data_IF_266520822413
#
_entry.id   IF_266520822413
#
_cell.length_a   1.000
_cell.length_b   1.000
_cell.length_c   1.000
_cell.angle_alpha   90.00
_cell.angle_beta   90.00
_cell.angle_gamma   90.00
#
_symmetry.space_group_name_H-M   'P 1'
#
loop_
_entity.id
_entity.type
_entity.pdbx_description
1 polymer ?
#
# COMPACT_ATOMS: atom_id res chain seq x y z
N UNK A 1 -20.01 21.23 -36.37
CA UNK A 1 -18.60 21.77 -36.43
C UNK A 1 -18.02 22.87 -35.98
N UNK A 2 -18.59 22.69 -34.82
CA UNK A 2 -17.97 24.41 -33.69
C UNK A 2 -17.42 24.05 -32.11
N UNK A 3 -16.98 22.38 -32.08
CA UNK A 3 -16.48 21.48 -31.04
C UNK A 3 -14.96 21.22 -31.37
N UNK A 4 -14.41 21.69 -32.42
CA UNK A 4 -12.80 21.44 -32.48
C UNK A 4 -11.72 22.64 -32.16
N UNK A 5 -12.64 23.76 -32.39
CA UNK A 5 -11.51 24.68 -32.12
C UNK A 5 -11.49 24.99 -30.33
N UNK A 6 -11.69 24.37 -29.35
CA UNK A 6 -11.84 25.26 -27.99
C UNK A 6 -10.76 24.03 -27.37
N UNK A 7 -10.65 23.25 -28.13
CA UNK A 7 -9.31 22.50 -27.97
C UNK A 7 -8.10 22.63 -27.88
N UNK A 8 -7.89 23.51 -29.00
CA UNK A 8 -6.69 24.49 -29.39
C UNK A 8 -6.31 25.78 -28.50
N UNK A 9 -6.86 25.90 -27.93
CA UNK A 9 -6.82 27.68 -26.92
C UNK A 9 -6.23 27.19 -25.83
N UNK A 10 -6.19 26.27 -25.25
CA UNK A 10 -6.31 25.85 -23.84
C UNK A 10 -5.05 25.33 -23.66
N UNK A 11 -4.14 25.16 -24.83
CA UNK A 11 -2.89 24.63 -24.95
C UNK A 11 -2.24 25.61 -24.62
N UNK A 12 -2.04 27.40 -24.82
CA UNK A 12 -1.75 28.45 -24.85
C UNK A 12 -1.48 28.84 -23.21
N UNK A 13 -2.36 28.31 -22.09
CA UNK A 13 -2.08 28.68 -20.53
C UNK A 13 -1.76 27.28 -19.82
N UNK A 14 -0.66 27.25 -19.81
CA UNK A 14 -0.13 26.13 -18.93
C UNK A 14 -0.62 25.91 -17.43
N UNK A 15 -1.68 25.31 -17.45
CA UNK A 15 -2.59 24.55 -16.23
C UNK A 15 -2.64 23.16 -16.40
N UNK A 16 -1.17 22.74 -16.28
CA UNK A 16 -1.61 21.40 -15.97
C UNK A 16 -2.25 21.08 -14.82
N UNK A 17 -2.84 20.24 -14.58
CA UNK A 17 -3.13 19.48 -13.41
C UNK A 17 -1.99 20.01 -12.09
N UNK A 18 -2.38 20.62 -11.17
CA UNK A 18 -1.44 20.87 -10.39
C UNK A 18 -0.99 19.62 -10.02
N UNK A 19 0.56 19.17 -9.44
CA UNK A 19 0.51 18.09 -8.81
C UNK A 19 0.19 17.76 -7.01
N UNK A 20 -1.15 16.61 -7.37
CA UNK A 20 -1.36 16.22 -6.29
C UNK A 20 -0.88 16.41 -5.00
N UNK A 21 -0.51 16.94 -4.52
CA UNK A 21 -0.40 17.09 -2.49
C UNK A 21 -0.69 15.91 -2.62
N UNK A 22 0.01 14.68 -1.75
CA UNK A 22 -0.53 13.63 -1.37
C UNK A 22 -0.77 13.97 0.10
N UNK A 23 -2.10 13.55 0.32
CA UNK A 23 -3.04 13.92 1.89
C UNK A 23 -2.03 13.69 3.04
N UNK A 24 -1.88 14.50 3.87
CA UNK A 24 -1.26 14.13 5.45
C UNK A 24 -2.08 13.38 6.40
N UNK A 25 -3.30 13.27 5.61
CA UNK A 25 -4.53 11.83 6.49
C UNK A 25 -4.75 10.96 5.38
N UNK A 26 -4.24 9.75 5.66
CA UNK A 26 -4.53 8.53 4.68
C UNK A 26 -6.18 8.12 5.02
N UNK A 27 -7.06 9.00 4.39
CA UNK A 27 -8.34 8.00 4.78
C UNK A 27 -8.09 6.39 4.37
N UNK A 28 -8.65 5.63 5.68
CA UNK A 28 -8.50 4.28 5.54
C UNK A 28 -8.49 3.19 4.90
N UNK A 29 -7.22 3.06 4.02
CA UNK A 29 -7.13 2.32 2.74
C UNK A 29 -7.90 1.17 2.58
N UNK A 30 -9.07 1.38 1.44
CA UNK A 30 -9.58 0.18 1.42
C UNK A 30 -9.30 -1.03 0.04
N UNK A 31 -9.60 -2.02 0.34
CA UNK A 31 -9.17 -2.94 -0.65
C UNK A 31 -9.97 -3.39 -0.81
N UNK A 32 -10.26 -3.96 -2.26
CA UNK A 32 -11.82 -4.14 -2.92
C UNK A 32 -10.98 -5.59 -3.09
N UNK A 33 -11.49 -6.62 -3.52
CA UNK A 33 -11.01 -7.97 -3.76
C UNK A 33 -12.36 -8.62 -4.20
N UNK A 34 -12.22 -9.88 -5.36
CA UNK A 34 -13.56 -11.21 -5.08
C UNK A 34 -13.04 -12.04 -4.56
N UNK A 35 -14.42 -12.59 -4.35
CA UNK A 35 -14.14 -14.13 -3.73
C UNK A 35 -13.17 -15.42 -4.39
N UNK A 36 -11.99 -15.66 -3.89
CA UNK A 36 -11.15 -16.66 -5.18
C UNK A 36 -10.22 -16.00 -5.98
N UNK A 37 -10.12 -14.56 -5.73
CA UNK A 37 -9.23 -13.56 -6.13
C UNK A 37 -8.06 -13.06 -5.31
N UNK A 38 -7.02 -13.06 -5.97
CA UNK A 38 -6.01 -11.99 -4.73
C UNK A 38 -5.24 -10.85 -5.84
N UNK A 39 -5.38 -9.59 -4.57
CA UNK A 39 -4.96 -8.45 -5.31
C UNK A 39 -3.49 -8.10 -4.47
N UNK A 40 -2.77 -7.42 -5.07
CA UNK A 40 -1.01 -7.18 -4.30
C UNK A 40 -1.41 -5.30 -4.04
N UNK A 41 -1.15 -4.88 -3.08
CA UNK A 41 -0.99 -3.17 -2.73
C UNK A 41 0.70 -3.41 -1.89
N UNK A 42 0.72 -1.87 -2.24
CA UNK A 42 2.11 -1.26 -1.41
C UNK A 42 1.52 -0.76 -0.55
N UNK A 43 2.40 -1.17 0.41
CA UNK A 43 1.97 -0.64 2.07
C UNK A 43 2.84 0.41 2.83
N UNK A 44 4.23 0.06 2.07
CA UNK A 44 5.28 1.04 2.64
C UNK A 44 6.61 0.53 2.05
N UNK A 45 7.70 1.03 3.02
CA UNK A 45 8.95 0.70 2.07
C UNK A 45 9.60 -0.04 3.67
N UNK A 46 10.96 -1.41 3.25
CA UNK A 46 11.75 -1.37 4.55
C UNK A 46 12.73 -1.10 3.74
N UNK A 47 13.85 -1.61 5.01
CA UNK A 47 15.45 -1.30 4.59
C UNK A 47 15.61 -2.44 6.00
N UNK A 48 16.39 -3.39 5.13
CA UNK A 48 16.73 -4.80 6.15
C UNK A 48 18.02 -4.51 6.43
N UNK A 49 18.77 -3.25 6.18
CA UNK A 49 20.29 -3.22 6.55
C UNK A 49 19.87 -2.51 7.77
N UNK A 50 18.65 -1.18 7.84
CA UNK A 50 18.56 -0.70 9.14
C UNK A 50 17.97 -1.77 10.20
N UNK A 51 16.88 -2.64 9.63
CA UNK A 51 16.24 -3.79 10.09
C UNK A 51 14.96 -2.99 10.47
N UNK A 52 14.41 -2.63 9.41
CA UNK A 52 13.38 -1.58 9.25
C UNK A 52 12.20 -2.34 8.61
N UNK A 53 11.38 -3.32 8.88
CA UNK A 53 10.48 -3.99 8.04
C UNK A 53 8.67 -3.52 8.36
N UNK A 54 8.43 -4.16 7.36
CA UNK A 54 6.57 -3.71 7.60
C UNK A 54 6.24 -5.35 8.04
N UNK A 55 5.15 -5.28 8.68
CA UNK A 55 4.80 -6.07 10.01
C UNK A 55 3.12 -6.12 9.72
N UNK A 56 2.41 -7.49 9.72
CA UNK A 56 1.28 -7.53 10.08
C UNK A 56 1.18 -7.62 11.33
N UNK A 57 0.62 -6.32 12.46
CA UNK A 57 0.41 -6.79 13.81
C UNK A 57 -1.03 -7.61 13.92
N UNK A 58 -2.02 -7.17 13.14
CA UNK A 58 -3.18 -7.47 13.12
C UNK A 58 -3.57 -8.37 11.71
N UNK A 59 -3.86 -9.37 11.93
CA UNK A 59 -4.78 -10.01 10.64
C UNK A 59 -5.78 -9.77 10.69
N UNK A 60 -6.41 -10.09 9.45
CA UNK A 60 -7.76 -9.80 8.88
C UNK A 60 -8.81 -11.50 9.55
N UNK A 61 -9.72 -11.37 9.50
CA UNK A 61 -10.97 -12.89 9.95
C UNK A 61 -10.64 -13.71 8.78
N UNK A 62 -9.92 -14.73 8.57
CA UNK A 62 -9.23 -15.97 8.12
C UNK A 62 -11.25 -16.40 7.12
N UNK A 63 -11.59 -16.04 7.94
CA UNK A 63 -13.43 -16.52 7.06
C UNK A 63 -13.69 -15.42 5.70
N UNK A 64 -13.31 -14.82 6.06
CA UNK A 64 -13.19 -13.30 5.16
C UNK A 64 -11.94 -13.14 3.77
N UNK A 65 -11.25 -12.91 4.35
CA UNK A 65 -9.70 -12.99 3.68
C UNK A 65 -8.61 -13.81 4.08
N UNK A 66 -7.80 -13.73 3.58
CA UNK A 66 -6.04 -14.08 4.03
C UNK A 66 -5.43 -12.85 3.30
N UNK A 67 -3.90 -12.50 3.68
CA UNK A 67 -3.40 -11.31 3.53
C UNK A 67 -1.71 -12.24 4.04
N UNK A 68 -0.68 -12.12 3.08
CA UNK A 68 0.08 -12.42 3.07
C UNK A 68 1.53 -11.35 2.60
N UNK A 69 2.21 -10.97 3.68
CA UNK A 69 2.82 -9.69 3.55
C UNK A 69 4.20 -10.35 2.74
N UNK A 70 4.80 -9.71 1.78
CA UNK A 70 6.09 -10.00 0.84
C UNK A 70 7.05 -8.60 0.16
N UNK A 71 8.13 -8.23 -0.12
CA UNK A 71 9.05 -7.32 -0.09
C UNK A 71 9.73 -7.50 -1.69
N UNK A 72 9.28 -6.35 -2.46
CA UNK A 72 10.08 -6.22 -3.91
C UNK A 72 11.15 -5.56 -3.53
N UNK A 73 11.81 -6.00 -4.57
CA UNK A 73 13.27 -5.49 -5.15
C UNK A 73 14.11 -4.26 -4.52
N UNK A 74 15.07 -3.85 -3.77
CA UNK A 74 15.28 -2.45 -3.96
C UNK A 74 16.02 -1.94 -5.54
N UNK A 75 15.79 -0.50 -5.51
CA UNK A 75 16.17 -0.02 -6.33
C UNK A 75 17.51 -0.16 -6.63
N UNK A 76 18.23 -0.69 -7.76
CA UNK A 76 19.42 -1.21 -7.95
C UNK A 76 21.15 0.15 -8.26
N UNK A 77 20.11 1.10 -8.60
CA UNK A 77 21.14 2.69 -7.90
C UNK A 77 21.34 2.76 -6.42
N UNK A 78 20.86 2.20 -5.41
CA UNK A 78 20.97 2.96 -3.99
C UNK A 78 22.18 2.71 -3.75
N UNK A 79 22.51 3.58 -2.50
CA UNK A 79 23.90 3.57 -1.96
C UNK A 79 23.81 1.82 -0.87
N UNK A 80 24.48 1.36 -0.12
CA UNK A 80 24.79 -0.42 0.35
C UNK A 80 24.26 0.61 1.86
N UNK A 81 23.39 -0.13 1.73
CA UNK A 81 22.99 -0.01 3.55
C UNK A 81 21.51 0.68 3.97
N UNK A 82 21.77 1.83 2.58
CA UNK A 82 20.54 2.39 2.69
C UNK A 82 19.26 2.64 1.72
N UNK A 83 19.37 0.91 0.96
CA UNK A 83 18.18 0.92 0.42
C UNK A 83 16.86 0.51 0.63
N UNK A 84 15.69 1.42 0.37
CA UNK A 84 14.61 0.83 0.62
C UNK A 84 13.89 0.55 -0.24
N UNK A 85 13.52 -1.12 0.01
CA UNK A 85 12.73 -2.18 -0.49
C UNK A 85 11.23 -1.77 -0.60
N UNK A 86 10.31 -1.72 -1.17
CA UNK A 86 8.56 -1.41 -1.54
C UNK A 86 7.96 -2.66 -0.80
N UNK A 87 7.02 -2.88 0.14
CA UNK A 87 6.57 -4.17 0.96
C UNK A 87 5.36 -3.85 0.47
N UNK A 88 4.45 -5.16 0.21
CA UNK A 88 3.44 -5.67 0.04
C UNK A 88 2.64 -6.17 0.59
N UNK A 89 1.02 -5.83 0.74
CA UNK A 89 0.45 -6.90 0.80
C UNK A 89 -0.19 -7.76 -0.73
N UNK A 90 -0.63 -8.99 -0.43
CA UNK A 90 -1.47 -9.96 -1.04
C UNK A 90 -2.65 -10.14 -0.49
N UNK A 91 -3.69 -9.28 -1.06
CA UNK A 91 -4.86 -9.87 -0.48
C UNK A 91 -5.90 -10.98 -1.11
N UNK A 92 -6.43 -11.83 -0.54
CA UNK A 92 -6.99 -13.03 -0.99
C UNK A 92 -8.40 -12.96 -0.44
N UNK A 93 -9.90 -13.11 -1.53
CA UNK A 93 -10.90 -13.17 -0.92
C UNK A 93 -11.56 -14.63 -0.71
N UNK A 94 -12.20 -14.89 0.46
CA UNK A 94 -12.10 -16.39 1.13
C UNK A 94 -13.84 -16.22 0.79
N UNK A 95 -14.93 -15.20 1.42
CA UNK A 95 -16.01 -15.06 1.42
C UNK A 95 -16.27 -13.58 1.47
N UNK A 96 -17.82 -13.33 0.84
CA UNK A 96 -18.44 -12.18 0.93
C UNK A 96 -18.44 -11.66 2.19
N UNK A 97 -17.71 -10.30 2.48
CA UNK A 97 -17.66 -9.73 4.14
C UNK A 97 -16.92 -8.92 3.83
N UNK A 98 -16.89 -8.15 5.12
CA UNK A 98 -16.20 -6.86 5.55
C UNK A 98 -14.82 -7.10 6.46
N UNK A 99 -13.39 -7.37 6.52
CA UNK A 99 -12.97 -7.20 7.70
C UNK A 99 -11.00 -5.90 7.28
N UNK A 100 -10.60 -6.27 8.36
CA UNK A 100 -9.45 -5.45 8.64
C UNK A 100 -7.95 -6.00 8.34
N UNK A 101 -7.42 -5.34 8.09
CA UNK A 101 -5.55 -5.96 8.64
C UNK A 101 -5.23 -4.81 8.89
N UNK A 102 -3.63 -4.88 10.03
CA UNK A 102 -3.00 -3.47 10.61
C UNK A 102 -1.42 -4.08 10.11
N UNK A 103 -0.76 -3.34 9.52
CA UNK A 103 0.21 -3.54 9.10
C UNK A 103 1.35 -1.77 10.00
N UNK A 104 2.42 -2.01 10.38
CA UNK A 104 3.18 -1.37 11.00
C UNK A 104 5.01 -1.37 10.50
N UNK A 105 5.51 -0.27 10.17
CA UNK A 105 7.00 -0.21 10.33
C UNK A 105 7.41 -0.43 11.09
N UNK A 106 8.16 -1.66 11.58
CA UNK A 106 9.03 -2.26 12.72
C UNK A 106 10.15 -2.14 12.77
N UNK A 107 10.70 -1.67 14.05
CA UNK A 107 12.26 -1.86 13.89
C UNK A 107 12.43 -3.60 14.96
N UNK A 108 13.19 -3.85 14.03
CA UNK A 108 13.13 -5.72 14.43
C UNK A 108 14.85 -5.85 14.78
N UNK A 109 14.75 -5.84 16.31
CA UNK A 109 16.25 -6.40 16.55
C UNK A 109 16.17 -7.64 16.23
N UNK A 110 14.96 -8.61 16.78
CA UNK A 110 15.39 -10.21 17.32
C UNK A 110 13.86 -10.45 16.24
N UNK A 111 14.04 -11.95 15.80
CA UNK A 111 13.22 -12.63 15.20
C UNK A 111 11.54 -12.65 15.75
N UNK A 112 10.51 -11.76 15.21
CA UNK A 112 9.28 -11.50 16.36
C UNK A 112 9.13 -10.62 17.12
N UNK A 113 10.07 -9.56 17.39
CA UNK A 113 9.88 -8.57 18.11
C UNK A 113 9.50 -7.16 17.11
N UNK A 114 8.44 -6.58 17.24
CA UNK A 114 7.89 -5.36 16.51
C UNK A 114 8.26 -4.51 17.16
N UNK A 115 9.41 -3.77 17.34
CA UNK A 115 9.24 -1.85 17.60
C UNK A 115 8.06 -0.82 17.03
N UNK A 116 7.65 -0.46 17.17
CA UNK A 116 6.87 0.51 15.99
C UNK A 116 7.86 1.43 15.82
N UNK A 117 8.13 2.27 14.37
CA UNK A 117 8.78 3.04 14.20
C UNK A 117 7.22 4.40 13.68
N UNK A 118 6.43 4.43 13.61
CA UNK A 118 5.31 4.74 13.29
C UNK A 118 3.62 4.11 13.48
N UNK A 119 2.86 5.04 13.24
CA UNK A 119 1.32 4.20 13.69
C UNK A 119 1.25 3.67 12.56
N UNK A 120 -0.09 2.59 12.95
CA UNK A 120 -0.68 1.38 12.09
C UNK A 120 -1.19 2.13 11.09
N UNK A 121 -1.09 1.26 10.02
CA UNK A 121 -1.62 1.68 8.43
C UNK A 121 -3.18 0.12 8.84
N UNK A 122 -4.29 1.34 9.20
CA UNK A 122 -5.17 -0.39 8.69
C UNK A 122 -6.17 0.34 7.69
N UNK A 123 -6.12 -1.14 6.82
CA UNK A 123 -6.97 -1.54 5.86
C UNK A 123 -7.97 -2.23 5.78
N UNK A 124 -8.76 -1.42 5.52
CA UNK A 124 -10.33 -1.77 5.09
C UNK A 124 -10.23 -3.00 3.87
N UNK A 125 -10.40 -3.95 4.12
CA UNK A 125 -10.88 -5.49 3.28
C UNK A 125 -12.38 -5.42 2.68
N UNK A 126 -12.42 -5.31 1.67
CA UNK A 126 -14.30 -5.50 1.27
C UNK A 126 -14.13 -6.62 0.15
N UNK A 127 -14.87 -7.94 0.29
CA UNK A 127 -14.65 -8.64 -0.32
C UNK A 127 -16.26 -8.78 -1.08
N UNK A 128 -15.87 -8.97 -2.36
CA UNK A 128 -17.40 -9.05 -2.95
C UNK A 128 -17.67 -10.68 -3.78
N UNK A 129 -19.13 -10.67 -4.16
CA UNK A 129 -19.20 -12.18 -4.80
C UNK A 129 -18.37 -12.55 -6.03
#
# INVERSE_FOLDING_TARGET
MLSIILAFLMSLFGIGPAPVDPDPNPIPWQAQVAVGESQLFEVGTSNQSARRQMTIVTGPDEAVATVELTHGEADPGCAPGGCEEPAYITVTGVAPGETSVEVHLCFVESPGECQPLDEPVTIGIIVNE
#
